data_IF_980039240186
#
_entry.id   IF_980039240186
#
_cell.length_a   1.000
_cell.length_b   1.000
_cell.length_c   1.000
_cell.angle_alpha   90.00
_cell.angle_beta   90.00
_cell.angle_gamma   90.00
#
_symmetry.space_group_name_H-M   'P 1'
#
loop_
_entity.id
_entity.type
_entity.pdbx_description
1 polymer ?
#
# COMPACT_ATOMS: atom_id res chain seq x y z
N UNK A 1 16.97 9.68 15.85
CA UNK A 1 16.23 10.70 15.55
C UNK A 1 14.92 9.89 15.13
N UNK A 2 14.13 9.80 15.98
CA UNK A 2 12.70 9.35 16.62
C UNK A 2 11.52 9.39 15.71
N UNK A 3 11.37 10.62 15.38
CA UNK A 3 10.13 11.52 14.63
C UNK A 3 9.41 11.37 13.20
N UNK A 4 10.15 10.47 12.71
CA UNK A 4 9.38 10.27 10.88
C UNK A 4 8.94 9.31 11.28
N UNK A 5 8.53 8.15 12.58
CA UNK A 5 7.69 6.92 12.39
C UNK A 5 6.39 7.62 12.56
N UNK A 6 5.94 8.25 13.72
CA UNK A 6 4.45 8.80 14.11
C UNK A 6 3.69 9.31 12.71
N UNK A 7 4.47 9.98 12.32
CA UNK A 7 4.06 10.96 10.87
C UNK A 7 3.54 9.81 9.51
N UNK A 8 4.26 8.99 9.73
CA UNK A 8 4.12 7.90 8.34
C UNK A 8 2.77 6.77 8.25
N UNK A 9 2.41 6.68 9.14
CA UNK A 9 1.45 5.38 9.51
C UNK A 9 2.12 3.98 9.49
N UNK A 10 3.45 3.48 9.16
CA UNK A 10 4.09 3.16 8.98
C UNK A 10 5.69 2.70 9.46
N UNK A 11 6.38 1.70 9.29
CA UNK A 11 7.72 1.08 9.71
C UNK A 11 7.74 -0.08 8.78
N UNK A 12 9.11 0.08 8.29
CA UNK A 12 9.82 -0.92 8.17
C UNK A 12 10.49 -1.94 9.11
N UNK A 13 10.01 -3.28 9.46
CA UNK A 13 10.49 -4.29 10.21
C UNK A 13 11.83 -5.40 9.92
N UNK A 14 12.61 -5.94 10.34
CA UNK A 14 13.39 -6.66 9.68
C UNK A 14 12.80 -8.52 9.75
N UNK A 15 12.50 -8.49 8.43
CA UNK A 15 12.26 -10.21 8.20
C UNK A 15 13.38 -10.96 7.97
N UNK A 16 13.53 -12.38 8.10
CA UNK A 16 14.50 -13.21 8.24
C UNK A 16 14.22 -13.95 6.34
N UNK A 17 13.48 -13.03 6.16
CA UNK A 17 13.56 -14.12 4.46
C UNK A 17 13.43 -12.81 2.99
N UNK A 18 12.34 -11.53 3.32
CA UNK A 18 12.08 -11.43 2.02
C UNK A 18 12.02 -9.51 2.74
N UNK A 19 11.01 -8.89 2.72
CA UNK A 19 10.63 -7.57 3.68
C UNK A 19 9.21 -7.55 4.38
N UNK A 20 9.54 -6.87 5.17
CA UNK A 20 8.00 -7.02 5.75
C UNK A 20 8.10 -5.32 5.98
N UNK A 21 6.85 -4.54 6.39
CA UNK A 21 6.64 -3.53 7.37
C UNK A 21 5.15 -3.84 8.18
N UNK A 22 4.89 -2.68 9.34
CA UNK A 22 3.92 -2.74 10.28
C UNK A 22 3.61 -1.15 9.65
N UNK A 23 1.71 -1.26 9.15
CA UNK A 23 1.20 -0.31 9.32
C UNK A 23 0.37 0.24 10.14
N UNK A 24 -0.29 1.28 10.34
CA UNK A 24 -1.30 1.23 11.08
C UNK A 24 -2.16 2.57 11.03
N UNK A 25 -3.13 2.70 11.52
CA UNK A 25 -3.80 3.85 11.03
C UNK A 25 -5.56 3.80 11.90
N UNK A 26 -6.48 5.06 12.28
CA UNK A 26 -7.33 5.04 12.94
C UNK A 26 -8.35 4.54 12.27
N UNK A 27 -8.66 3.51 11.70
CA UNK A 27 -9.82 2.86 10.61
C UNK A 27 -8.60 1.99 9.58
N UNK A 28 -9.53 1.23 8.46
CA UNK A 28 -9.87 0.44 7.79
C UNK A 28 -9.12 1.37 6.31
N UNK A 29 -9.77 2.49 6.25
CA UNK A 29 -9.38 3.29 4.64
C UNK A 29 -8.36 3.81 4.99
N UNK A 30 -7.96 4.38 6.39
CA UNK A 30 -7.04 4.78 6.53
C UNK A 30 -5.52 3.91 6.69
N UNK A 31 -5.61 2.58 7.34
CA UNK A 31 -4.86 1.43 6.98
C UNK A 31 -4.58 1.52 5.54
N UNK A 32 -5.29 1.41 4.74
CA UNK A 32 -5.25 0.70 3.17
C UNK A 32 -4.38 1.92 2.49
N UNK A 33 -4.59 3.25 2.65
CA UNK A 33 -4.11 4.67 2.21
C UNK A 33 -2.27 4.58 2.87
N UNK A 34 -1.77 4.28 3.95
CA UNK A 34 -1.06 4.06 4.74
C UNK A 34 -0.38 2.45 4.35
N UNK A 35 -0.87 1.46 4.19
CA UNK A 35 -0.30 0.31 3.37
C UNK A 35 0.28 0.83 1.75
N UNK A 36 -0.52 1.72 1.27
CA UNK A 36 0.27 2.07 -0.63
C UNK A 36 1.05 2.72 -0.32
N UNK A 37 1.12 4.02 0.56
CA UNK A 37 2.62 4.93 0.98
C UNK A 37 3.27 3.94 1.58
N UNK A 38 3.00 3.07 2.46
CA UNK A 38 4.27 2.14 2.92
C UNK A 38 5.16 0.92 1.56
N UNK A 39 4.49 0.71 0.82
CA UNK A 39 4.64 -0.18 -0.52
C UNK A 39 5.38 1.31 -1.19
N UNK A 40 5.43 2.14 -1.89
CA UNK A 40 6.08 2.83 -2.70
C UNK A 40 7.53 3.55 -1.81
N UNK A 41 7.53 3.96 -0.79
CA UNK A 41 8.57 4.38 0.06
C UNK A 41 9.41 3.09 0.32
N UNK A 42 9.13 2.38 1.04
CA UNK A 42 9.76 0.46 1.22
C UNK A 42 10.97 0.22 -0.59
N UNK A 43 9.85 0.31 -2.09
CA UNK A 43 10.43 0.79 -3.26
C UNK A 43 11.23 1.69 -3.36
N UNK A 44 11.53 2.36 -2.77
CA UNK A 44 12.15 3.63 -3.17
C UNK A 44 11.51 4.65 -4.74
N UNK A 45 10.52 4.55 -4.41
CA UNK A 45 9.56 4.95 -5.84
C UNK A 45 9.78 6.60 -6.19
N UNK A 46 10.33 6.97 -6.76
CA UNK A 46 9.96 8.74 -7.30
C UNK A 46 9.39 8.63 -8.43
N UNK A 47 8.11 9.49 -8.14
CA UNK A 47 7.07 10.10 -9.08
C UNK A 47 8.32 10.57 -10.29
N UNK A 48 8.28 10.73 -11.64
CA UNK A 48 8.43 11.84 -12.35
C UNK A 48 7.83 12.69 -12.56
N UNK A 49 8.14 13.94 -13.12
CA UNK A 49 7.60 15.01 -13.81
C UNK A 49 6.53 15.03 -14.48
N UNK A 50 5.51 15.54 -14.89
CA UNK A 50 4.35 15.33 -15.93
C UNK A 50 2.61 15.65 -15.00
N UNK A 51 2.07 15.53 -16.13
CA UNK A 51 0.54 15.46 -15.47
C UNK A 51 0.15 14.45 -15.21
N UNK A 52 -0.68 14.28 -14.15
CA UNK A 52 -1.18 12.88 -13.65
C UNK A 52 -2.43 12.49 -14.31
N UNK A 53 -2.33 11.32 -14.77
CA UNK A 53 -3.25 10.24 -14.84
C UNK A 53 -4.61 9.75 -14.03
N UNK A 54 -5.47 10.20 -14.28
CA UNK A 54 -6.34 9.50 -13.44
C UNK A 54 -7.23 8.46 -13.40
N UNK A 55 -7.59 7.69 -12.54
CA UNK A 55 -7.85 6.31 -12.81
C UNK A 55 -8.65 5.83 -12.11
N UNK A 56 -10.03 5.07 -12.28
CA UNK A 56 -10.81 4.84 -11.21
C UNK A 56 -10.40 2.67 -11.18
N UNK A 57 -10.39 2.91 -9.87
CA UNK A 57 -9.80 0.96 -9.79
C UNK A 57 -11.05 0.19 -8.50
N UNK A 58 -11.74 -0.94 -8.87
CA UNK A 58 -12.05 -1.43 -8.17
C UNK A 58 -11.27 -2.83 -7.55
N UNK A 59 -11.59 -3.27 -6.51
CA UNK A 59 -10.91 -4.20 -6.18
C UNK A 59 -11.98 -4.79 -5.13
N UNK A 60 -11.55 -6.46 -5.06
CA UNK A 60 -12.51 -7.14 -4.21
C UNK A 60 -11.67 -8.29 -3.40
N UNK A 61 -12.14 -8.43 -2.35
CA UNK A 61 -11.27 -9.60 -1.41
C UNK A 61 -12.48 -10.38 -0.58
N UNK A 62 -12.39 -11.36 -0.37
CA UNK A 62 -13.18 -12.40 0.90
C UNK A 62 -13.33 -12.05 2.18
N UNK A 63 -12.51 -11.10 2.78
CA UNK A 63 -12.49 -10.31 4.02
C UNK A 63 -11.36 -8.89 3.77
N UNK A 64 -10.94 -8.36 4.98
CA UNK A 64 -10.41 -6.82 4.82
C UNK A 64 -8.89 -7.24 4.75
N UNK A 65 -8.11 -8.44 5.34
CA UNK A 65 -6.98 -8.57 5.19
C UNK A 65 -6.79 -9.09 3.19
N UNK A 66 -7.79 -9.67 2.72
CA UNK A 66 -7.59 -10.02 1.31
C UNK A 66 -7.66 -9.05 0.19
N UNK A 67 -8.72 -8.11 0.55
CA UNK A 67 -8.85 -6.79 0.21
C UNK A 67 -7.88 -5.92 0.33
N UNK A 68 -6.90 -5.91 1.24
CA UNK A 68 -5.65 -4.90 1.65
C UNK A 68 -4.23 -5.66 0.50
N UNK A 69 -4.41 -7.31 0.06
CA UNK A 69 -3.01 -7.49 -0.35
C UNK A 69 -3.37 -7.50 -2.18
N UNK A 70 -5.35 -7.81 -2.43
CA UNK A 70 -5.42 -7.36 -3.65
C UNK A 70 -5.15 -6.00 -4.09
N UNK A 71 -5.27 -5.55 -3.12
CA UNK A 71 -5.15 -3.52 -3.31
C UNK A 71 -3.93 -2.91 -3.51
N UNK A 72 -2.53 -3.84 -2.88
CA UNK A 72 -1.43 -3.68 -2.92
C UNK A 72 -0.75 -4.38 -4.15
N UNK A 73 -1.58 -5.32 -4.54
CA UNK A 73 -1.17 -6.05 -5.97
C UNK A 73 -1.31 -5.38 -6.81
N UNK A 74 -2.91 -4.58 -7.16
CA UNK A 74 -2.93 -3.97 -7.70
C UNK A 74 -2.29 -2.82 -8.07
N UNK A 75 -2.04 -1.67 -7.07
CA UNK A 75 -1.06 -0.86 -7.37
C UNK A 75 0.52 -1.49 -7.64
N UNK A 76 0.88 -2.72 -7.33
CA UNK A 76 2.03 -2.91 -8.05
C UNK A 76 1.93 -3.37 -9.19
N UNK A 77 0.85 -3.92 -9.95
CA UNK A 77 0.48 -4.63 -11.43
C UNK A 77 0.88 -3.00 -11.87
N UNK A 78 0.05 -1.99 -11.68
CA UNK A 78 0.16 -0.33 -12.48
C UNK A 78 1.79 -0.35 -12.90
N UNK A 79 2.33 -0.60 -11.67
CA UNK A 79 4.21 0.31 -11.80
C UNK A 79 4.52 -1.12 -12.75
N UNK A 80 4.25 -3.05 -12.89
CA UNK A 80 4.87 -3.40 -13.65
C UNK A 80 4.28 -3.68 -15.15
N UNK A 81 3.22 -3.19 -15.36
CA UNK A 81 2.84 -3.51 -16.50
C UNK A 81 2.87 -1.89 -17.64
N UNK A 82 2.66 -0.83 -16.85
CA UNK A 82 2.33 0.62 -17.46
C UNK A 82 3.76 1.59 -16.87
N UNK A 83 4.61 1.17 -15.66
CA UNK A 83 5.58 2.03 -15.37
C UNK A 83 4.68 3.56 -14.25
N UNK A 84 3.76 3.26 -14.21
CA UNK A 84 2.98 4.03 -13.38
C UNK A 84 2.88 3.91 -11.64
N UNK A 85 2.57 4.65 -10.91
CA UNK A 85 2.67 4.91 -9.57
C UNK A 85 2.01 5.65 -8.95
N UNK A 86 0.85 5.61 -8.22
CA UNK A 86 0.00 6.51 -7.18
C UNK A 86 0.72 7.77 -6.29
N UNK A 87 0.14 8.67 -7.60
CA UNK A 87 1.19 10.11 -6.61
C UNK A 87 -0.48 10.56 -5.37
N UNK A 88 -1.84 10.10 -5.34
CA UNK A 88 -2.86 10.49 -4.49
C UNK A 88 -4.07 9.38 -4.92
N UNK A 89 -4.09 8.88 -3.63
CA UNK A 89 -5.50 7.43 -3.54
C UNK A 89 -6.29 8.41 -2.87
N UNK A 90 -7.19 8.69 -3.28
CA UNK A 90 -8.75 8.51 -2.70
C UNK A 90 -10.00 7.58 -2.80
N UNK A 91 -10.05 7.13 -1.38
CA UNK A 91 -11.02 6.12 -1.49
C UNK A 91 -12.65 6.93 -1.58
N UNK A 92 -13.59 5.80 -2.45
CA UNK A 92 -14.54 6.23 -3.30
C UNK A 92 -15.59 5.62 -2.37
N UNK A 93 -15.64 4.58 -2.20
CA UNK A 93 -16.28 3.64 -1.30
C UNK A 93 -15.22 2.63 -0.67
N UNK A 94 -16.05 2.29 0.82
CA UNK A 94 -15.19 0.98 1.16
C UNK A 94 -16.60 0.32 2.08
N UNK A 95 -16.18 -1.45 1.75
CA UNK A 95 -16.82 -1.94 2.13
C UNK A 95 -16.33 -3.32 2.92
N UNK A 96 -16.27 -4.06 3.56
CA UNK A 96 -15.86 -5.29 4.37
C UNK A 96 -15.04 -6.13 2.95
N UNK A 97 -15.49 -6.50 2.10
CA UNK A 97 -14.99 -7.14 1.07
C UNK A 97 -14.84 -6.58 -0.85
N UNK A 98 -15.01 -5.02 -0.51
CA UNK A 98 -14.83 -4.31 -1.76
C UNK A 98 -14.78 -2.75 -1.29
N UNK A 99 -13.35 -2.06 -2.13
CA UNK A 99 -13.01 -0.63 -2.56
C UNK A 99 -13.47 -0.37 -3.75
N UNK A 100 -13.26 0.69 -3.83
CA UNK A 100 -13.24 1.64 -5.11
C UNK A 100 -12.48 2.68 -4.81
N UNK A 101 -11.48 3.18 -5.41
CA UNK A 101 -11.08 4.18 -5.14
C UNK A 101 -10.52 5.04 -6.59
N UNK A 102 -10.45 6.04 -6.17
CA UNK A 102 -10.08 7.16 -7.96
C UNK A 102 -8.24 7.07 -7.13
N UNK A 103 -7.26 6.98 -8.10
CA UNK A 103 -5.80 7.29 -8.44
C UNK A 103 -5.56 8.70 -9.11
N UNK A 104 -4.67 9.29 -8.71
CA UNK A 104 -4.16 10.34 -9.62
C UNK A 104 -2.22 9.12 -9.52
N UNK A 105 -2.18 8.78 -10.78
CA UNK A 105 -0.92 8.27 -11.43
C UNK A 105 -0.22 9.17 -12.09
N UNK A 106 1.04 8.94 -11.89
CA UNK A 106 1.98 9.40 -12.64
C UNK A 106 3.80 8.21 -12.90
N UNK A 107 4.18 8.31 -14.02
CA UNK A 107 5.16 7.82 -14.48
C UNK A 107 6.03 7.60 -13.59
N UNK A 108 6.67 6.39 -13.14
CA UNK A 108 7.80 6.44 -12.28
C UNK A 108 9.48 6.61 -12.47
N UNK A 109 9.75 7.76 -11.95
CA UNK A 109 11.46 7.86 -12.54
C UNK A 109 12.31 6.92 -11.98
N UNK A 110 12.15 6.62 -10.93
CA UNK A 110 13.18 5.63 -9.87
C UNK A 110 12.03 4.54 -9.32
N UNK A 111 12.39 3.24 -9.06
CA UNK A 111 12.32 1.92 -7.94
C UNK A 111 13.49 1.19 -8.18
N UNK A 112 13.87 1.39 -6.90
CA UNK A 112 14.90 1.07 -5.83
C UNK A 112 14.70 -0.29 -5.92
N UNK A 113 13.57 -1.13 -5.30
CA UNK A 113 13.50 -2.53 -4.87
C UNK A 113 12.48 -3.21 -5.37
N UNK A 114 13.12 -3.99 -6.19
CA UNK A 114 12.20 -5.00 -6.87
C UNK A 114 10.91 -5.89 -6.05
N UNK A 115 9.51 -5.13 -6.02
CA UNK A 115 8.77 -5.63 -5.52
C UNK A 115 7.90 -6.63 -6.11
N UNK A 116 7.71 -7.82 -6.01
CA UNK A 116 6.58 -8.55 -7.38
C UNK A 116 5.31 -8.85 -6.83
N UNK A 117 5.06 -9.05 -4.89
CA UNK A 117 4.37 -9.06 -5.19
C UNK A 117 4.20 -8.71 -3.38
N UNK A 118 2.47 -8.13 -2.96
CA UNK A 118 2.31 -8.43 -1.14
C UNK A 118 1.93 -9.76 -1.37
N UNK A 119 2.19 -9.92 -0.18
CA UNK A 119 1.61 -11.69 0.40
C UNK A 119 0.58 -11.89 1.29
N UNK A 120 0.08 -13.17 1.60
CA UNK A 120 -0.98 -13.28 2.44
C UNK A 120 -0.26 -13.74 3.37
N UNK A 121 1.38 -14.03 3.84
CA UNK A 121 1.60 -14.57 4.71
C UNK A 121 1.68 -13.90 5.80
N UNK A 122 1.25 -14.93 7.09
CA UNK A 122 0.80 -14.25 8.46
C UNK A 122 0.14 -12.22 8.75
N UNK A 123 -0.71 -12.24 7.39
CA UNK A 123 -1.57 -11.01 7.28
C UNK A 123 -3.01 -11.47 8.68
N UNK A 124 -2.66 -10.22 9.31
CA UNK A 124 -3.87 -10.15 10.16
C UNK A 124 -3.88 -8.69 10.63
N UNK A 125 -5.21 -8.33 10.29
CA UNK A 125 -5.98 -7.07 10.60
C UNK A 125 -5.59 -7.13 12.34
N UNK A 126 -5.23 -6.00 13.36
CA UNK A 126 -5.69 -6.16 14.94
C UNK A 126 -5.61 -4.82 15.47
N UNK A 127 -6.87 -4.35 15.89
CA UNK A 127 -7.23 -4.04 17.12
C UNK A 127 -6.39 -3.59 17.62
N UNK A 128 -5.85 -2.02 17.76
CA UNK A 128 -5.18 -1.64 19.08
C UNK A 128 -6.20 -0.34 19.97
N UNK A 129 -5.42 -0.12 21.02
CA UNK A 129 -5.69 0.85 21.54
C UNK A 129 -6.19 2.21 20.51
N UNK A 130 -5.21 2.65 19.78
CA UNK A 130 -4.91 4.06 19.24
C UNK A 130 -5.68 3.69 17.76
N UNK A 131 -6.49 2.77 17.10
CA UNK A 131 -6.36 2.11 16.00
C UNK A 131 -6.86 0.54 15.69
N UNK A 132 -5.89 0.43 14.38
CA UNK A 132 -6.04 -0.75 13.64
C UNK A 132 -4.38 -0.62 13.13
N UNK A 133 -4.00 -2.15 13.04
CA UNK A 133 -2.27 -2.26 13.18
C UNK A 133 -2.49 -3.53 11.64
N UNK A 134 -1.35 -3.75 11.15
CA UNK A 134 -1.57 -4.80 10.36
C UNK A 134 0.24 -4.61 9.69
N UNK A 135 0.48 -6.47 9.70
CA UNK A 135 2.26 -6.22 9.09
C UNK A 135 1.99 -6.83 7.80
N UNK A 136 2.55 -6.60 6.59
CA UNK A 136 2.84 -7.12 5.41
C UNK A 136 3.89 -7.37 5.15
N UNK A 137 3.71 -8.57 4.50
CA UNK A 137 5.09 -9.23 4.19
C UNK A 137 4.84 -9.26 2.33
N UNK A 138 6.16 -8.56 1.74
CA UNK A 138 6.47 -8.79 0.21
C UNK A 138 7.30 -9.18 -0.30
N UNK A 139 6.93 -10.22 -1.40
CA UNK A 139 7.93 -10.94 -2.20
C UNK A 139 8.45 -9.99 -3.25
N UNK A 140 9.61 -10.25 -3.40
CA UNK A 140 10.90 -9.30 -4.28
C UNK A 140 11.83 -10.16 -4.79
#
# INVERSE_FOLDING_TARGET
MPETREILGFEEIEHTADWAYRVWGSNLEELFIRAAQGLYYLAGAKLGEGESIEREIEVRGIDAESLLVATLNELLHLHDQENLAVETLNILLFEPTRMEAKLSLKPVQEWIKDIKAATYHNIAIKPTEEGLEVTLVLDV
#
